data_IF_996578287089
#
_entry.id   IF_996578287089
#
_cell.length_a   1.000
_cell.length_b   1.000
_cell.length_c   1.000
_cell.angle_alpha   90.00
_cell.angle_beta   90.00
_cell.angle_gamma   90.00
#
_symmetry.space_group_name_H-M   'P 1'
#
loop_
_entity.id
_entity.type
_entity.pdbx_description
1 polymer ?
#
# COMPACT_ATOMS: atom_id res chain seq x y z
N UNK A 1 -7.85 9.65 21.76
CA UNK A 1 -8.34 10.73 21.99
C UNK A 1 -7.52 11.96 22.11
N UNK A 2 -5.78 11.72 22.66
CA UNK A 2 -5.24 12.66 23.37
C UNK A 2 -4.61 13.04 21.77
N UNK A 3 -4.04 12.13 21.13
CA UNK A 3 -3.27 12.01 19.66
C UNK A 3 -4.32 12.51 18.36
N UNK A 4 -5.53 12.34 18.98
CA UNK A 4 -6.60 12.52 17.44
C UNK A 4 -7.20 14.15 17.76
N UNK A 5 -6.63 14.10 18.76
CA UNK A 5 -6.97 16.10 19.04
C UNK A 5 -5.79 16.34 18.69
N UNK A 6 -4.46 15.97 18.58
CA UNK A 6 -3.56 17.34 18.49
C UNK A 6 -3.30 17.09 16.51
N UNK A 7 -3.67 15.32 16.18
CA UNK A 7 -3.89 15.51 15.20
C UNK A 7 -4.55 16.14 14.11
N UNK A 8 -6.01 16.67 14.60
CA UNK A 8 -6.55 17.65 14.15
C UNK A 8 -6.17 19.15 14.34
N UNK A 9 -5.14 19.47 15.80
CA UNK A 9 -4.78 20.90 15.39
C UNK A 9 -3.56 21.29 15.01
N UNK A 10 -2.94 20.12 14.03
CA UNK A 10 -1.83 20.20 12.96
C UNK A 10 -2.49 20.62 11.89
N UNK A 11 -4.15 19.61 11.69
CA UNK A 11 -4.00 20.06 10.38
C UNK A 11 -4.93 21.72 10.16
N UNK A 12 -5.61 21.97 11.19
CA UNK A 12 -5.87 23.42 11.59
C UNK A 12 -4.73 24.20 11.45
N UNK A 13 -3.49 24.12 12.00
CA UNK A 13 -2.14 25.22 11.50
C UNK A 13 -1.96 24.97 9.99
N UNK A 14 -2.20 23.85 9.47
CA UNK A 14 -1.82 23.62 7.97
C UNK A 14 -2.53 25.04 7.15
N UNK A 15 -3.93 24.49 7.59
CA UNK A 15 -5.14 25.64 6.82
C UNK A 15 -4.85 27.21 6.81
N UNK A 16 -4.20 27.41 8.19
CA UNK A 16 -3.96 28.51 8.83
C UNK A 16 -2.74 28.91 8.06
N UNK A 17 -1.97 28.26 7.20
CA UNK A 17 -0.70 29.00 6.82
C UNK A 17 0.79 28.32 7.26
N UNK A 18 0.74 27.60 8.31
CA UNK A 18 1.86 27.01 8.93
C UNK A 18 2.31 25.90 7.77
N UNK A 19 3.21 25.84 7.26
CA UNK A 19 4.19 25.00 6.25
C UNK A 19 4.72 24.06 6.87
N UNK A 20 4.59 22.80 7.13
CA UNK A 20 5.00 21.63 8.17
C UNK A 20 6.14 21.11 7.15
N UNK A 21 6.31 21.16 5.91
CA UNK A 21 6.78 20.47 5.09
C UNK A 21 8.31 21.17 4.57
N UNK A 22 8.54 22.28 5.34
CA UNK A 22 9.95 22.89 4.82
C UNK A 22 10.56 22.63 6.03
N UNK A 23 10.50 21.89 7.67
CA UNK A 23 11.32 21.66 8.30
C UNK A 23 11.68 20.09 8.39
N UNK A 24 12.75 20.23 8.67
CA UNK A 24 14.14 18.80 7.96
C UNK A 24 13.92 18.40 9.86
N UNK A 25 13.27 18.72 10.99
CA UNK A 25 12.58 18.02 12.13
C UNK A 25 11.51 18.26 12.09
N UNK A 26 10.95 17.24 12.26
CA UNK A 26 9.32 16.97 12.77
C UNK A 26 8.97 16.80 13.85
N UNK A 27 9.75 17.28 15.00
CA UNK A 27 9.59 17.38 16.68
C UNK A 27 9.47 18.69 16.86
N UNK A 28 10.75 19.69 15.92
CA UNK A 28 10.39 21.21 16.29
C UNK A 28 10.47 22.10 14.78
N UNK A 29 8.93 22.89 14.58
CA UNK A 29 9.23 23.45 13.41
C UNK A 29 8.96 24.57 13.27
N UNK A 30 9.88 25.80 12.61
CA UNK A 30 10.24 26.21 12.84
C UNK A 30 9.46 27.39 11.32
N UNK A 31 8.28 28.26 11.59
CA UNK A 31 7.78 29.09 10.62
C UNK A 31 7.86 30.64 11.17
N UNK A 32 7.11 31.39 9.93
CA UNK A 32 7.41 32.71 9.71
C UNK A 32 5.74 33.15 10.85
N UNK A 33 6.18 34.05 11.98
CA UNK A 33 5.08 34.25 12.63
C UNK A 33 4.42 35.81 11.98
N UNK A 34 2.81 35.28 12.06
CA UNK A 34 1.67 36.29 11.53
C UNK A 34 0.76 36.91 11.89
N UNK A 35 0.97 36.90 13.75
CA UNK A 35 0.37 37.38 14.77
C UNK A 35 0.20 38.78 14.53
N UNK A 36 1.14 39.51 14.54
CA UNK A 36 0.95 41.21 14.55
C UNK A 36 1.88 41.47 12.95
N UNK A 37 1.68 42.98 13.00
CA UNK A 37 2.27 43.36 11.60
C UNK A 37 3.80 43.52 11.74
N UNK A 38 4.50 43.15 13.28
CA UNK A 38 5.79 43.40 13.05
C UNK A 38 6.79 42.41 13.04
N UNK A 39 5.62 40.85 13.31
CA UNK A 39 5.78 39.93 12.96
C UNK A 39 6.11 39.33 11.56
N UNK A 40 5.20 39.74 11.16
CA UNK A 40 4.48 39.57 9.62
C UNK A 40 5.55 40.28 8.95
N UNK A 41 5.99 41.54 9.38
CA UNK A 41 7.66 42.13 8.28
C UNK A 41 8.81 41.18 8.55
N UNK A 42 8.75 40.53 9.47
CA UNK A 42 10.06 40.13 9.41
C UNK A 42 10.15 38.78 9.57
N UNK A 43 10.92 38.99 7.68
CA UNK A 43 11.13 37.35 6.82
C UNK A 43 12.07 36.18 7.75
N UNK A 44 12.04 36.33 8.94
CA UNK A 44 12.69 35.45 9.70
C UNK A 44 11.69 34.11 10.45
N UNK A 45 12.15 33.15 10.18
CA UNK A 45 11.00 31.45 10.68
C UNK A 45 11.29 31.95 12.48
N UNK A 46 10.47 32.63 13.28
CA UNK A 46 10.51 32.93 14.39
C UNK A 46 9.42 32.59 15.23
N UNK A 47 8.23 31.65 14.36
CA UNK A 47 7.69 31.01 15.05
C UNK A 47 8.02 28.85 15.21
N UNK A 48 8.40 29.12 16.49
CA UNK A 48 8.81 27.57 16.50
C UNK A 48 7.78 27.19 17.49
N UNK A 49 7.09 25.49 16.70
CA UNK A 49 6.52 24.89 17.38
C UNK A 49 7.03 23.52 17.53
N UNK A 50 6.66 22.96 19.09
CA UNK A 50 6.68 21.79 19.28
C UNK A 50 5.76 20.53 19.37
N UNK A 51 5.94 20.49 18.57
CA UNK A 51 4.53 19.35 18.04
C UNK A 51 4.55 17.62 18.87
N UNK A 52 5.39 17.17 19.42
CA UNK A 52 4.99 16.44 20.88
C UNK A 52 4.32 16.80 21.98
N UNK A 53 4.88 17.98 22.36
CA UNK A 53 4.37 18.76 23.44
C UNK A 53 3.03 19.59 23.22
N UNK A 54 2.72 19.84 22.14
CA UNK A 54 1.51 20.37 21.98
C UNK A 54 1.92 22.05 22.30
N UNK A 55 2.72 22.91 22.02
CA UNK A 55 2.94 24.09 22.60
C UNK A 55 3.68 24.64 21.42
N UNK A 56 3.22 26.30 21.54
CA UNK A 56 4.34 27.14 20.43
C UNK A 56 5.33 28.35 21.18
N UNK A 57 6.03 28.65 21.25
CA UNK A 57 6.57 29.99 21.05
C UNK A 57 7.01 30.77 20.19
N UNK A 58 7.24 32.14 19.93
CA UNK A 58 7.25 33.10 19.21
C UNK A 58 8.64 34.13 19.57
N UNK A 59 9.69 34.04 18.75
CA UNK A 59 10.88 34.71 19.26
C UNK A 59 10.50 35.94 18.96
N UNK A 60 9.99 36.79 17.94
CA UNK A 60 10.00 38.23 17.78
C UNK A 60 8.66 38.59 18.80
N UNK A 61 7.50 38.08 18.73
CA UNK A 61 6.61 39.10 19.24
C UNK A 61 6.20 38.34 21.31
N UNK A 62 7.36 37.30 21.60
CA UNK A 62 6.97 36.58 22.80
C UNK A 62 6.25 35.94 23.29
N UNK A 63 5.01 35.61 22.31
CA UNK A 63 3.64 35.22 22.85
C UNK A 63 4.22 33.36 22.76
N UNK A 64 3.87 32.70 23.58
CA UNK A 64 4.35 31.59 24.32
C UNK A 64 2.49 30.42 24.57
N UNK A 65 2.20 29.67 24.36
CA UNK A 65 1.13 28.64 24.70
C UNK A 65 0.70 27.05 24.25
N UNK A 66 -0.41 26.90 24.43
CA UNK A 66 -0.51 25.64 23.44
C UNK A 66 -0.80 25.66 21.99
N UNK A 67 -1.16 24.71 21.44
CA UNK A 67 -1.43 24.52 20.07
C UNK A 67 -2.98 25.09 19.57
N UNK A 68 -4.16 25.07 20.47
CA UNK A 68 -4.52 25.91 20.74
C UNK A 68 -4.88 26.77 20.36
N UNK A 69 -3.99 27.75 21.36
CA UNK A 69 -4.54 29.24 21.78
C UNK A 69 -3.47 29.85 20.53
N UNK A 70 -2.66 29.22 20.21
CA UNK A 70 -2.11 29.39 18.58
C UNK A 70 -2.90 29.34 17.47
N UNK A 71 -4.13 28.39 17.22
CA UNK A 71 -4.83 28.65 16.44
C UNK A 71 -5.90 29.60 16.54
N UNK A 72 -6.31 30.21 17.86
CA UNK A 72 -7.17 31.16 18.71
C UNK A 72 -6.62 32.23 17.97
N UNK A 73 -4.85 32.35 18.37
CA UNK A 73 -4.43 33.83 18.16
C UNK A 73 -4.46 34.15 16.56
N UNK A 74 -4.20 33.32 15.93
CA UNK A 74 -4.04 33.29 14.19
C UNK A 74 -5.39 33.79 13.64
N UNK A 75 -6.79 33.05 14.29
CA UNK A 75 -7.83 33.26 13.62
C UNK A 75 -8.39 34.57 13.89
N UNK A 76 -7.80 35.29 15.34
CA UNK A 76 -7.95 36.82 15.94
C UNK A 76 -7.12 38.07 14.82
N UNK A 77 -6.25 37.13 14.86
CA UNK A 77 -5.47 38.07 13.49
C UNK A 77 -5.99 38.26 12.28
N UNK A 78 -6.28 36.74 11.64
CA UNK A 78 -6.88 36.93 10.37
C UNK A 78 -8.25 37.66 10.66
N UNK A 79 -8.98 37.68 11.45
CA UNK A 79 -10.05 38.87 11.88
C UNK A 79 -9.86 40.23 11.16
N UNK A 80 -9.03 40.70 12.07
CA UNK A 80 -8.27 41.79 12.39
C UNK A 80 -7.72 42.33 11.01
N UNK A 81 -6.71 41.54 10.32
CA UNK A 81 -6.10 41.60 8.94
C UNK A 81 -7.78 40.99 7.50
N UNK A 82 -8.95 40.99 7.89
CA UNK A 82 -9.53 41.22 6.61
C UNK A 82 -9.95 42.76 7.01
N UNK A 83 -9.80 43.44 5.55
CA UNK A 83 -10.46 44.98 5.19
C UNK A 83 -11.48 45.27 5.54
N UNK A 84 -12.03 46.06 6.60
CA UNK A 84 -12.77 46.16 6.88
C UNK A 84 -14.28 46.42 5.55
N UNK A 85 -14.96 45.78 5.56
CA UNK A 85 -16.10 46.02 4.93
C UNK A 85 -16.75 46.85 4.76
N UNK A 86 -16.14 48.09 3.65
CA UNK A 86 -16.94 49.49 4.76
C UNK A 86 -18.41 49.34 4.97
N UNK A 87 -18.64 50.14 5.98
CA UNK A 87 -19.77 49.58 5.86
C UNK A 87 -21.07 50.09 5.18
N UNK A 88 -21.96 48.76 4.58
CA UNK A 88 -22.75 49.27 3.65
C UNK A 88 -24.12 50.10 4.91
N UNK A 89 -23.62 51.16 4.34
CA UNK A 89 -24.83 52.06 5.11
C UNK A 89 -26.34 51.17 4.41
N UNK A 90 -27.05 50.70 5.76
CA UNK A 90 -27.81 50.18 6.28
C UNK A 90 -28.55 51.44 6.91
N UNK A 91 -28.64 52.56 6.60
CA UNK A 91 -29.71 53.29 6.68
C UNK A 91 -30.86 52.55 7.09
N UNK A 92 -30.54 52.59 8.81
CA UNK A 92 -31.93 52.56 10.05
C UNK A 92 -32.57 53.81 9.83
N UNK A 93 -33.90 53.62 9.25
CA UNK A 93 -35.19 54.28 9.40
C UNK A 93 -35.11 54.30 10.62
N UNK A 94 -34.40 55.95 11.02
CA UNK A 94 -34.58 56.48 12.74
C UNK A 94 -35.70 56.72 12.31
N UNK A 95 -36.61 56.73 13.75
CA UNK A 95 -37.72 57.68 13.83
C UNK A 95 -38.02 58.81 13.81
N UNK A 96 -38.61 59.34 12.73
CA UNK A 96 -38.86 61.08 13.51
C UNK A 96 -39.76 61.00 13.99
N UNK A 97 -40.20 61.76 14.92
CA UNK A 97 -40.73 61.92 15.83
C UNK A 97 -42.48 62.46 15.43
N UNK A 98 -43.41 61.90 16.27
CA UNK A 98 -45.01 62.06 15.38
C UNK A 98 -45.03 63.29 15.26
N UNK A 99 -45.58 64.04 13.99
CA UNK A 99 -45.97 65.39 13.57
C UNK A 99 -47.38 65.65 15.10
N UNK A 100 -47.15 66.82 15.53
CA UNK A 100 -48.45 67.03 16.18
C UNK A 100 -49.74 67.42 15.40
N UNK A 101 -50.65 67.05 16.32
CA UNK A 101 -51.92 66.72 15.71
C UNK A 101 -52.08 68.18 15.01
N UNK A 102 -52.25 68.66 13.67
CA UNK A 102 -53.19 69.30 13.13
C UNK A 102 -54.75 69.16 13.45
N UNK A 103 -55.53 70.05 14.04
CA UNK A 103 -56.60 70.12 13.86
C UNK A 103 -56.80 71.03 12.35
N UNK A 104 -57.06 69.80 11.72
CA UNK A 104 -57.56 70.40 10.32
C UNK A 104 -59.29 69.54 10.29
N UNK A 105 -60.20 70.78 9.52
CA UNK A 105 -61.34 69.81 9.78
C UNK A 105 -61.58 69.13 8.68
N UNK A 106 -62.55 68.25 9.22
CA UNK A 106 -62.68 66.89 8.45
C UNK A 106 -63.93 67.58 7.14
N UNK A 107 -63.37 68.26 5.71
CA UNK A 107 -64.04 68.20 4.59
C UNK A 107 -63.63 66.93 3.64
N UNK A 108 -65.06 65.85 3.32
CA UNK A 108 -65.01 65.08 2.23
C UNK A 108 -64.76 65.45 0.86
N UNK A 109 -63.11 65.38 0.97
CA UNK A 109 -62.85 66.02 -0.65
C UNK A 109 -63.36 64.50 -2.16
N UNK A 110 -64.01 65.19 -2.90
CA UNK A 110 -64.88 64.29 -3.36
C UNK A 110 -64.00 63.21 -4.65
N UNK A 111 -64.03 62.20 -3.99
CA UNK A 111 -63.14 60.98 -5.10
C UNK A 111 -63.74 60.73 -6.47
N UNK A 112 -62.81 61.86 -7.49
CA UNK A 112 -62.57 61.83 -8.93
C UNK A 112 -62.28 60.01 -9.29
N UNK A 113 -62.88 59.61 -9.88
CA UNK A 113 -62.05 58.25 -10.13
C UNK A 113 -60.90 58.14 -11.41
N UNK A 114 -59.90 58.72 -10.86
CA UNK A 114 -58.04 59.22 -12.11
C UNK A 114 -57.80 58.16 -12.13
N UNK A 115 -58.61 57.15 -13.31
CA UNK A 115 -57.05 56.64 -14.58
C UNK A 115 -57.23 54.90 -14.47
N UNK A 116 -57.95 54.04 -14.77
CA UNK A 116 -57.13 52.62 -14.88
C UNK A 116 -56.46 53.00 -15.51
N UNK A 117 -55.10 51.86 -14.84
CA UNK A 117 -53.84 51.88 -15.23
C UNK A 117 -53.67 50.35 -15.86
N UNK A 118 -53.40 50.72 -16.88
CA UNK A 118 -53.29 49.29 -17.99
C UNK A 118 -51.90 48.91 -18.13
N UNK A 119 -51.71 47.41 -17.58
CA UNK A 119 -50.88 47.09 -17.31
C UNK A 119 -50.43 46.95 -18.67
N UNK A 120 -48.94 47.69 -19.00
CA UNK A 120 -48.34 47.38 -20.23
C UNK A 120 -47.03 46.05 -20.14
N UNK A 121 -47.21 45.19 -21.09
CA UNK A 121 -46.22 44.14 -20.66
C UNK A 121 -44.78 45.09 -20.79
N UNK A 122 -43.75 44.09 -19.80
CA UNK A 122 -42.45 44.52 -20.28
C UNK A 122 -41.54 44.91 -21.29
N UNK A 123 -40.97 45.74 -21.92
CA UNK A 123 -40.22 46.12 -22.90
C UNK A 123 -39.05 45.93 -21.85
N UNK A 124 -38.36 44.22 -22.43
CA UNK A 124 -36.66 43.83 -22.38
C UNK A 124 -35.87 45.07 -23.49
N UNK A 125 -34.87 45.82 -22.81
CA UNK A 125 -34.43 46.10 -23.81
C UNK A 125 -32.56 45.37 -23.50
N UNK A 126 -32.57 44.57 -24.84
CA UNK A 126 -31.48 43.67 -25.72
C UNK A 126 -30.08 44.89 -25.21
N UNK A 127 -29.08 44.78 -24.14
CA UNK A 127 -27.84 45.68 -24.42
C UNK A 127 -26.94 44.90 -25.35
N UNK A 128 -26.48 46.29 -25.84
CA UNK A 128 -25.46 46.24 -27.13
C UNK A 128 -24.28 45.61 -27.08
N UNK A 129 -23.94 45.40 -27.72
CA UNK A 129 -21.83 44.60 -27.52
C UNK A 129 -21.23 45.63 -26.91
N UNK A 130 -21.75 46.78 -26.92
CA UNK A 130 -20.77 47.49 -26.10
C UNK A 130 -20.84 48.21 -24.82
N UNK A 131 -21.98 47.44 -24.17
CA UNK A 131 -22.20 46.97 -22.70
C UNK A 131 -21.65 46.22 -22.23
N UNK A 132 -21.35 44.63 -23.15
CA UNK A 132 -20.39 43.75 -21.99
C UNK A 132 -19.01 44.23 -21.48
N UNK A 133 -19.08 44.05 -19.99
CA UNK A 133 -17.75 44.24 -19.23
C UNK A 133 -16.93 43.28 -19.78
N UNK A 134 -17.61 42.61 -20.14
CA UNK A 134 -16.27 41.38 -20.59
C UNK A 134 -15.14 41.92 -21.75
N UNK A 135 -15.31 42.69 -22.57
CA UNK A 135 -14.83 43.94 -23.57
C UNK A 135 -13.94 45.01 -22.68
N UNK A 136 -14.10 45.81 -22.02
CA UNK A 136 -13.24 46.64 -20.89
C UNK A 136 -12.81 45.77 -19.84
N UNK A 137 -12.52 45.18 -19.43
CA UNK A 137 -11.72 44.19 -18.18
C UNK A 137 -11.52 43.12 -18.87
N UNK A 138 -10.41 42.78 -19.95
CA UNK A 138 -10.29 41.04 -20.79
C UNK A 138 -9.73 40.68 -18.67
N UNK A 139 -10.14 39.14 -18.60
CA UNK A 139 -9.58 38.68 -17.26
C UNK A 139 -7.79 38.50 -17.17
N UNK A 140 -6.59 38.99 -16.49
CA UNK A 140 -5.66 38.56 -16.47
C UNK A 140 -5.08 37.00 -17.22
N UNK A 141 -4.46 36.90 -18.55
CA UNK A 141 -4.47 36.06 -19.29
C UNK A 141 -3.65 35.05 -18.50
N UNK A 142 -4.16 33.87 -17.90
CA UNK A 142 -3.03 32.83 -16.35
C UNK A 142 -1.83 32.92 -17.56
N UNK A 143 -0.70 33.41 -16.24
CA UNK A 143 0.63 33.40 -16.92
C UNK A 143 0.70 31.78 -17.04
N UNK A 144 1.39 31.40 -18.96
CA UNK A 144 1.77 29.98 -19.28
C UNK A 144 3.40 30.19 -18.86
N UNK A 145 2.91 29.22 -17.58
CA UNK A 145 4.32 28.94 -16.87
C UNK A 145 5.02 27.56 -18.06
N UNK A 146 5.92 28.17 -18.78
CA UNK A 146 7.03 27.80 -20.02
C UNK A 146 7.37 26.50 -18.73
N UNK A 147 6.98 25.09 -19.97
CA UNK A 147 7.08 23.87 -19.44
C UNK A 147 8.33 23.65 -19.06
N UNK A 148 8.57 23.40 -17.74
CA UNK A 148 10.23 23.43 -17.86
C UNK A 148 10.40 21.88 -18.38
N UNK A 149 11.27 21.53 -19.64
CA UNK A 149 11.33 20.30 -20.05
C UNK A 149 12.09 19.16 -18.76
N UNK A 150 12.71 19.43 -18.47
CA UNK A 150 13.30 18.46 -16.82
C UNK A 150 11.95 18.10 -16.29
N UNK A 151 11.03 18.35 -15.70
CA UNK A 151 9.88 17.91 -15.19
C UNK A 151 9.16 17.38 -15.89
N UNK A 152 8.89 17.13 -16.68
CA UNK A 152 8.20 16.58 -17.87
C UNK A 152 9.24 14.89 -18.13
N UNK A 153 10.44 15.11 -17.86
CA UNK A 153 11.86 14.28 -18.55
C UNK A 153 11.63 13.62 -16.76
N UNK A 154 11.41 13.95 -15.91
CA UNK A 154 11.49 13.48 -14.38
C UNK A 154 10.39 12.51 -14.14
N UNK A 155 8.65 13.31 -14.09
CA UNK A 155 7.52 12.73 -14.37
C UNK A 155 7.55 11.45 -15.46
N UNK A 156 7.75 11.56 -16.16
CA UNK A 156 7.83 10.26 -17.57
C UNK A 156 8.81 9.12 -17.19
N UNK A 157 10.17 9.80 -16.51
CA UNK A 157 11.13 8.49 -15.72
C UNK A 157 10.20 7.72 -14.70
N UNK A 158 9.82 8.15 -13.54
CA UNK A 158 9.44 7.83 -12.61
C UNK A 158 7.65 7.38 -12.94
N UNK A 159 6.98 7.48 -13.84
CA UNK A 159 5.56 7.23 -14.52
C UNK A 159 6.30 5.57 -15.36
N UNK A 160 7.20 5.46 -15.72
CA UNK A 160 7.77 4.39 -16.08
C UNK A 160 8.06 3.71 -15.60
N UNK A 161 8.90 3.95 -14.69
CA UNK A 161 9.15 2.66 -13.30
C UNK A 161 7.80 2.57 -12.74
N UNK A 162 6.92 3.29 -12.56
CA UNK A 162 5.63 2.81 -11.80
C UNK A 162 5.17 1.70 -12.88
N UNK A 163 4.81 1.97 -13.87
CA UNK A 163 4.00 1.34 -14.75
C UNK A 163 5.25 -0.44 -14.92
N UNK A 164 6.45 -0.29 -15.34
CA UNK A 164 7.00 -1.38 -14.98
C UNK A 164 7.12 -2.52 -13.71
N UNK A 165 7.05 -1.24 -12.39
CA UNK A 165 7.10 -2.34 -11.28
C UNK A 165 5.63 -2.76 -11.04
N UNK A 166 4.23 -2.07 -11.54
CA UNK A 166 3.35 -1.91 -11.69
C UNK A 166 2.78 -3.44 -12.65
N UNK A 167 3.28 -3.51 -13.42
CA UNK A 167 2.97 -4.48 -14.26
C UNK A 167 3.31 -5.73 -14.08
N UNK A 168 5.03 -6.03 -13.19
CA UNK A 168 5.39 -6.99 -12.71
C UNK A 168 4.57 -7.44 -11.84
N UNK A 169 4.20 -6.66 -10.71
CA UNK A 169 3.27 -6.89 -9.89
C UNK A 169 1.75 -7.77 -10.10
N UNK A 170 1.37 -7.06 -11.46
CA UNK A 170 0.47 -7.64 -11.73
C UNK A 170 0.44 -9.12 -12.47
N UNK A 171 1.67 -9.21 -13.16
CA UNK A 171 1.89 -10.30 -13.47
C UNK A 171 1.77 -11.51 -12.17
N UNK A 172 2.85 -11.44 -10.98
CA UNK A 172 2.60 -11.92 -9.62
C UNK A 172 1.54 -12.11 -9.04
N UNK A 173 0.20 -10.89 -9.49
CA UNK A 173 -1.21 -11.15 -8.62
C UNK A 173 -1.98 -12.28 -9.53
N UNK A 174 -1.78 -11.76 -10.60
CA UNK A 174 -2.65 -12.57 -11.47
C UNK A 174 -2.28 -14.23 -11.81
N UNK A 175 -0.57 -14.63 -11.39
CA UNK A 175 -0.64 -15.70 -11.39
C UNK A 175 -1.16 -16.57 -9.95
N UNK A 176 -0.69 -15.90 -9.03
CA UNK A 176 -0.91 -16.01 -7.57
C UNK A 176 -2.39 -16.63 -7.50
N UNK A 177 -3.11 -15.28 -7.93
CA UNK A 177 -4.80 -15.64 -7.81
C UNK A 177 -5.08 -16.63 -8.94
N UNK A 178 -4.46 -17.42 -10.42
CA UNK A 178 -4.53 -18.46 -10.80
C UNK A 178 -4.55 -19.40 -10.29
N UNK A 179 -3.31 -19.85 -9.81
CA UNK A 179 -2.98 -20.78 -8.71
C UNK A 179 -4.07 -21.30 -7.53
N UNK A 180 -4.35 -20.24 -6.74
CA UNK A 180 -5.54 -20.04 -5.52
C UNK A 180 -6.86 -20.60 -5.90
N UNK A 181 -7.05 -19.83 -7.04
CA UNK A 181 -8.63 -20.34 -7.38
C UNK A 181 -8.53 -21.61 -8.13
N UNK A 182 -7.22 -22.04 -9.16
CA UNK A 182 -7.58 -22.93 -9.88
C UNK A 182 -7.15 -24.54 -8.74
N UNK A 183 -6.68 -24.02 -7.88
CA UNK A 183 -6.20 -25.31 -6.45
C UNK A 183 -8.01 -25.38 -5.72
N UNK A 184 -8.81 -24.54 -5.79
CA UNK A 184 -10.47 -24.44 -4.52
C UNK A 184 -11.14 -25.54 -5.83
N UNK A 185 -10.97 -25.80 -6.88
CA UNK A 185 -11.49 -27.44 -7.49
C UNK A 185 -10.88 -28.02 -7.70
N UNK A 186 -11.59 -29.50 -7.45
CA UNK A 186 -10.94 -30.44 -7.59
C UNK A 186 -10.86 -31.06 -9.30
N UNK A 187 -12.07 -30.32 -10.19
CA UNK A 187 -12.00 -31.30 -11.36
C UNK A 187 -11.62 -29.75 -11.92
N UNK A 188 -10.10 -30.54 -12.94
CA UNK A 188 -9.13 -30.15 -13.59
C UNK A 188 -9.56 -29.19 -14.85
N UNK A 189 -11.46 -29.59 -15.10
CA UNK A 189 -11.54 -28.55 -16.23
C UNK A 189 -11.82 -27.61 -15.60
N UNK A 190 -12.59 -27.31 -14.48
CA UNK A 190 -13.25 -26.29 -13.31
C UNK A 190 -12.27 -25.51 -13.11
N UNK A 191 -11.08 -26.71 -12.76
CA UNK A 191 -9.57 -25.68 -12.27
C UNK A 191 -9.07 -24.74 -12.98
N UNK A 192 -8.86 -24.57 -14.39
CA UNK A 192 -9.20 -23.88 -15.56
C UNK A 192 -9.72 -22.55 -15.39
N UNK A 193 -10.98 -22.77 -15.82
CA UNK A 193 -11.76 -22.09 -15.31
C UNK A 193 -12.05 -20.88 -14.19
N UNK A 194 -11.86 -21.24 -13.03
CA UNK A 194 -11.15 -21.00 -11.99
C UNK A 194 -10.26 -19.95 -11.83
N UNK A 195 -9.33 -20.71 -11.70
CA UNK A 195 -8.11 -19.82 -12.00
C UNK A 195 -8.27 -18.47 -13.10
N UNK A 196 -9.06 -18.78 -14.64
CA UNK A 196 -8.74 -17.31 -14.95
C UNK A 196 -9.94 -16.39 -14.81
N UNK A 197 -10.73 -16.72 -13.37
CA UNK A 197 -11.79 -15.85 -12.49
C UNK A 197 -10.94 -14.80 -12.07
N UNK A 198 -9.72 -15.65 -11.44
CA UNK A 198 -9.01 -14.84 -10.52
C UNK A 198 -8.38 -13.64 -10.99
N UNK A 199 -7.52 -14.74 -12.27
CA UNK A 199 -7.11 -12.89 -13.38
C UNK A 199 -7.75 -12.02 -13.83
N UNK A 200 -9.47 -12.59 -14.47
CA UNK A 200 -10.11 -11.08 -14.32
C UNK A 200 -10.29 -10.63 -13.34
N UNK A 201 -10.54 -10.43 -12.24
CA UNK A 201 -10.40 -9.94 -10.81
C UNK A 201 -9.25 -9.18 -11.39
N UNK A 202 -7.99 -9.35 -11.41
CA UNK A 202 -6.72 -7.96 -10.66
C UNK A 202 -7.09 -7.47 -12.02
N UNK A 203 -7.78 -7.82 -13.36
CA UNK A 203 -7.74 -7.18 -14.38
C UNK A 203 -8.67 -6.23 -14.47
N UNK A 204 -9.82 -6.77 -14.11
CA UNK A 204 -11.20 -5.44 -13.38
C UNK A 204 -10.48 -4.64 -12.48
N UNK A 205 -9.85 -5.03 -11.64
CA UNK A 205 -9.15 -3.97 -10.25
C UNK A 205 -8.46 -3.11 -11.00
N UNK A 206 -7.12 -3.26 -12.05
CA UNK A 206 -6.19 -2.12 -12.42
C UNK A 206 -6.93 -1.45 -13.68
N UNK A 207 -8.20 -2.02 -14.39
CA UNK A 207 -8.55 -1.12 -15.25
C UNK A 207 -9.81 -0.17 -14.74
N UNK A 208 -10.56 -1.03 -13.81
CA UNK A 208 -11.31 0.00 -12.56
C UNK A 208 -10.36 1.47 -12.14
N UNK A 209 -9.33 1.20 -11.65
CA UNK A 209 -8.36 2.53 -11.14
C UNK A 209 -7.66 3.21 -12.16
N UNK A 210 -7.23 2.72 -13.34
CA UNK A 210 -7.25 3.23 -14.69
C UNK A 210 -8.35 4.29 -14.82
N UNK A 211 -9.61 3.68 -15.06
CA UNK A 211 -10.49 4.60 -15.39
C UNK A 211 -10.87 5.75 -14.61
N UNK A 212 -10.72 5.63 -12.98
CA UNK A 212 -10.72 6.22 -11.74
C UNK A 212 -9.95 7.24 -12.29
N UNK A 213 -8.54 6.87 -12.43
CA UNK A 213 -7.65 8.29 -12.04
C UNK A 213 -8.00 8.88 -13.88
N UNK A 214 -8.12 8.66 -14.62
CA UNK A 214 -8.80 9.39 -15.74
C UNK A 214 -9.91 9.99 -15.73
N UNK A 215 -11.27 9.71 -15.07
CA UNK A 215 -12.00 10.02 -14.80
C UNK A 215 -12.35 11.61 -13.91
N UNK A 216 -11.41 11.30 -12.86
CA UNK A 216 -10.85 12.13 -11.65
C UNK A 216 -9.90 13.41 -12.42
N UNK A 217 -8.50 12.92 -13.55
CA UNK A 217 -8.11 14.27 -14.12
C UNK A 217 -9.48 15.09 -15.03
N UNK A 218 -10.40 14.09 -15.59
CA UNK A 218 -11.11 15.00 -16.26
C UNK A 218 -12.75 16.02 -16.15
N UNK A 219 -11.87 15.36 -14.56
CA UNK A 219 -13.33 15.97 -13.42
C UNK A 219 -15.07 15.61 -13.62
N UNK A 220 -14.58 14.20 -14.13
CA UNK A 220 -15.83 13.71 -14.28
C UNK A 220 -15.94 12.42 -12.95
N UNK A 221 -16.27 13.65 -12.11
CA UNK A 221 -16.13 12.79 -10.58
C UNK A 221 -17.44 11.43 -10.34
N UNK A 222 -18.39 11.58 -10.98
CA UNK A 222 -19.19 10.83 -11.08
C UNK A 222 -19.16 9.65 -11.44
N UNK A 223 -18.54 9.24 -13.00
CA UNK A 223 -17.71 8.17 -13.39
C UNK A 223 -16.58 7.96 -12.94
N UNK A 224 -15.85 8.30 -12.42
CA UNK A 224 -14.97 8.28 -11.24
C UNK A 224 -15.25 7.15 -10.41
N UNK A 225 -16.17 7.62 -9.78
CA UNK A 225 -16.76 6.99 -8.14
C UNK A 225 -17.55 5.70 -8.90
N UNK A 226 -18.12 5.17 -10.24
CA UNK A 226 -18.33 4.26 -10.60
C UNK A 226 -16.95 2.97 -10.99
N UNK A 227 -16.82 3.63 -11.89
CA UNK A 227 -14.82 3.04 -11.96
C UNK A 227 -14.60 2.21 -10.44
N UNK A 228 -14.43 3.09 -9.63
CA UNK A 228 -13.57 3.00 -8.17
C UNK A 228 -14.47 1.79 -7.50
N UNK A 229 -15.70 1.52 -7.47
CA UNK A 229 -16.76 0.51 -7.05
C UNK A 229 -16.21 -0.93 -7.58
N UNK A 230 -16.05 -0.56 -8.98
CA UNK A 230 -15.54 -1.97 -9.59
C UNK A 230 -14.13 -2.60 -9.06
N UNK A 231 -13.53 -1.12 -9.05
CA UNK A 231 -11.72 -1.40 -8.95
C UNK A 231 -11.78 -2.23 -7.60
N UNK A 232 -12.00 -1.52 -6.32
CA UNK A 232 -12.44 -2.45 -5.30
C UNK A 232 -12.73 -3.28 -5.48
N UNK A 233 -13.90 -4.22 -5.84
CA UNK A 233 -14.59 -5.40 -5.48
C UNK A 233 -13.00 -6.48 -6.88
N UNK A 234 -12.58 -5.96 -7.45
CA UNK A 234 -11.45 -6.81 -8.32
C UNK A 234 -10.54 -6.67 -7.38
N UNK A 235 -10.33 -5.86 -6.62
CA UNK A 235 -8.98 -5.51 -5.67
C UNK A 235 -9.15 -6.87 -4.41
N UNK A 236 -10.90 -6.83 -3.66
CA UNK A 236 -10.82 -7.61 -3.15
C UNK A 236 -10.49 -9.12 -3.21
N UNK A 237 -10.95 -9.23 -4.30
CA UNK A 237 -11.27 -10.79 -4.68
C UNK A 237 -9.60 -10.98 -4.97
N UNK A 238 -8.64 -10.28 -5.76
CA UNK A 238 -7.05 -10.25 -5.73
C UNK A 238 -6.30 -10.29 -4.72
N UNK A 239 -7.15 -10.35 -3.54
CA UNK A 239 -6.39 -9.85 -2.23
C UNK A 239 -6.21 -11.13 -1.93
N UNK A 240 -7.90 -11.67 -1.66
CA UNK A 240 -8.23 -12.99 -1.19
C UNK A 240 -7.44 -14.11 -1.68
N UNK A 241 -6.86 -13.95 -3.53
CA UNK A 241 -6.52 -15.24 -3.85
C UNK A 241 -5.31 -15.37 -3.89
N UNK A 242 -4.49 -13.63 -3.98
CA UNK A 242 -3.20 -13.96 -3.37
C UNK A 242 -2.82 -14.36 -1.92
N UNK A 243 -3.20 -13.75 -1.19
CA UNK A 243 -3.42 -14.64 0.07
C UNK A 243 -3.65 -16.22 0.55
N UNK A 244 -4.65 -16.57 -0.16
CA UNK A 244 -4.53 -17.94 0.31
C UNK A 244 -3.34 -18.45 -0.43
N UNK A 245 -2.71 -17.92 -1.37
CA UNK A 245 -1.81 -18.22 -2.49
C UNK A 245 -0.73 -18.54 -1.40
N UNK A 246 -0.38 -17.08 -0.51
CA UNK A 246 0.90 -17.38 -0.05
C UNK A 246 1.24 -17.98 1.04
N UNK A 247 -0.36 -18.28 1.75
CA UNK A 247 -1.04 -19.18 2.81
C UNK A 247 -0.78 -20.31 2.57
N UNK A 248 -1.15 -21.05 1.21
CA UNK A 248 -0.97 -22.28 1.32
C UNK A 248 0.74 -23.05 0.82
N UNK A 249 1.32 -21.78 0.06
CA UNK A 249 2.55 -21.83 -0.19
C UNK A 249 3.72 -22.16 1.42
N UNK A 250 3.19 -21.46 2.47
CA UNK A 250 3.46 -21.21 3.98
C UNK A 250 3.33 -22.56 4.33
N UNK A 251 1.74 -23.31 4.29
CA UNK A 251 1.55 -24.18 5.12
C UNK A 251 2.57 -25.56 4.18
N UNK A 252 2.64 -25.04 2.65
CA UNK A 252 3.91 -26.51 2.10
C UNK A 252 4.67 -26.62 2.54
N UNK A 253 5.59 -25.40 2.28
CA UNK A 253 7.06 -25.06 3.15
C UNK A 253 6.89 -26.05 4.01
N UNK A 254 6.20 -25.54 5.54
CA UNK A 254 5.78 -26.23 7.03
C UNK A 254 5.78 -28.01 6.72
N UNK A 255 4.95 -28.24 5.81
CA UNK A 255 4.35 -29.55 6.15
C UNK A 255 5.88 -30.33 5.16
N UNK A 256 6.56 -29.80 4.12
CA UNK A 256 8.21 -30.11 3.98
C UNK A 256 9.25 -30.39 4.94
N UNK A 257 9.14 -29.07 5.72
CA UNK A 257 9.90 -28.95 6.94
C UNK A 257 9.89 -30.62 8.06
N UNK A 258 8.49 -30.39 8.47
CA UNK A 258 7.83 -31.96 9.24
C UNK A 258 7.91 -32.86 8.63
N UNK A 259 7.90 -33.32 7.49
CA UNK A 259 8.30 -34.44 6.56
C UNK A 259 9.89 -34.70 6.51
N UNK A 260 10.70 -33.82 6.57
CA UNK A 260 12.00 -33.72 6.67
C UNK A 260 12.58 -34.58 7.99
N UNK A 261 12.12 -33.66 8.98
CA UNK A 261 11.87 -33.94 10.07
C UNK A 261 11.60 -35.03 10.63
N UNK A 262 10.91 -35.65 9.94
CA UNK A 262 10.50 -37.23 10.26
C UNK A 262 11.27 -38.26 10.05
N UNK A 263 11.48 -37.97 8.15
CA UNK A 263 11.90 -38.93 7.52
C UNK A 263 13.84 -38.80 8.70
N UNK A 264 14.17 -37.79 9.06
CA UNK A 264 15.57 -37.92 10.20
C UNK A 264 15.48 -38.80 10.78
N UNK A 265 14.25 -38.76 11.96
CA UNK A 265 13.98 -39.44 13.21
C UNK A 265 13.97 -40.77 12.74
N UNK A 266 13.08 -40.90 11.34
CA UNK A 266 12.93 -42.18 11.04
C UNK A 266 14.67 -42.90 10.63
N UNK A 267 15.58 -42.22 10.46
CA UNK A 267 16.52 -42.67 9.86
C UNK A 267 17.62 -42.98 10.97
N UNK A 268 17.64 -42.00 11.84
CA UNK A 268 18.37 -42.06 13.17
C UNK A 268 17.87 -43.57 14.02
N UNK A 269 16.45 -43.29 13.82
CA UNK A 269 16.22 -44.99 14.47
C UNK A 269 16.51 -46.12 13.99
N UNK A 270 16.50 -46.16 12.47
CA UNK A 270 17.20 -47.20 11.48
C UNK A 270 18.73 -47.43 11.82
N UNK A 271 19.30 -46.48 12.20
CA UNK A 271 20.65 -46.28 12.21
C UNK A 271 20.82 -47.06 13.77
N UNK A 272 20.54 -46.26 14.67
CA UNK A 272 20.99 -47.07 16.33
C UNK A 272 20.57 -48.48 15.99
N UNK A 273 19.26 -49.33 15.50
CA UNK A 273 18.86 -50.11 15.53
C UNK A 273 19.90 -51.10 14.62
N UNK A 274 20.30 -50.58 13.71
CA UNK A 274 21.54 -51.27 12.83
C UNK A 274 22.78 -51.58 13.69
N UNK A 275 23.38 -50.36 14.68
CA UNK A 275 24.57 -50.16 15.10
C UNK A 275 23.98 -51.58 16.55
N UNK A 276 22.81 -51.46 17.06
CA UNK A 276 22.66 -52.74 18.30
C UNK A 276 22.78 -54.09 17.67
N UNK A 277 22.41 -54.40 16.62
CA UNK A 277 22.40 -55.32 15.84
C UNK A 277 23.88 -55.83 15.42
N UNK A 278 24.56 -54.78 15.16
CA UNK A 278 25.89 -54.86 14.94
C UNK A 278 27.01 -55.26 16.33
N UNK A 279 26.45 -54.55 17.36
CA UNK A 279 27.16 -54.93 18.75
C UNK A 279 26.56 -56.59 18.98
N UNK A 280 26.09 -57.25 18.26
CA UNK A 280 25.55 -58.60 18.73
C UNK A 280 26.69 -59.10 17.85
N UNK A 281 27.03 -58.38 16.70
CA UNK A 281 28.42 -59.65 16.23
C UNK A 281 29.90 -58.86 16.95
N UNK A 282 30.42 -60.36 17.12
CA UNK A 282 31.65 -60.21 17.88
C UNK A 282 32.78 -59.12 16.32
N UNK A 283 33.78 -58.61 17.30
CA UNK A 283 34.56 -57.79 16.63
C UNK A 283 35.82 -58.72 16.07
N UNK A 284 35.69 -59.43 16.52
CA UNK A 284 36.98 -59.95 15.94
C UNK A 284 36.50 -61.09 14.66
N UNK A 285 35.58 -60.75 13.76
CA UNK A 285 35.18 -61.69 13.13
C UNK A 285 36.89 -61.38 11.60
N UNK A 286 36.99 -62.60 11.33
CA UNK A 286 38.03 -62.31 9.55
C UNK A 286 37.77 -60.98 9.08
N UNK A 287 37.85 -60.47 8.01
CA UNK A 287 37.51 -59.94 6.65
C UNK A 287 37.04 -61.23 5.92
N UNK A 288 35.69 -60.57 5.28
CA UNK A 288 34.97 -61.59 4.13
C UNK A 288 35.83 -62.17 3.17
N UNK A 289 36.69 -61.20 2.49
CA UNK A 289 37.81 -61.74 1.22
C UNK A 289 38.84 -62.52 2.10
N UNK A 290 38.75 -62.32 2.98
CA UNK A 290 40.08 -63.44 3.73
C UNK A 290 39.42 -64.76 4.13
N UNK A 291 38.20 -65.00 4.40
CA UNK A 291 37.16 -66.10 4.71
C UNK A 291 36.76 -66.61 3.55
N UNK A 292 36.58 -65.87 2.17
CA UNK A 292 36.18 -66.73 1.17
C UNK A 292 37.25 -67.09 0.55
N UNK A 293 38.77 -65.95 0.14
CA UNK A 293 39.57 -67.11 -0.06
C UNK A 293 40.18 -68.39 0.54
N UNK A 294 39.78 -68.58 2.08
CA UNK A 294 39.72 -69.45 2.62
C UNK A 294 39.19 -71.19 2.36
N UNK A 295 37.92 -70.52 2.55
CA UNK A 295 36.75 -71.35 1.89
C UNK A 295 37.14 -72.26 0.49
N UNK A 296 37.69 -71.28 0.08
CA UNK A 296 38.00 -71.45 -1.95
C UNK A 296 38.90 -72.33 -2.00
N UNK A 297 40.11 -71.92 -1.21
CA UNK A 297 41.33 -73.39 -0.91
C UNK A 297 40.77 -74.50 -0.46
N UNK A 298 40.15 -74.51 0.54
CA UNK A 298 39.92 -75.73 0.70
C UNK A 298 38.92 -76.58 0.22
N UNK A 299 38.15 -75.92 -0.48
CA UNK A 299 36.73 -76.28 -1.32
C UNK A 299 38.14 -76.98 -2.46
N UNK A 300 39.02 -76.40 -2.86
CA UNK A 300 39.59 -76.94 -3.96
C UNK A 300 40.29 -78.03 -3.57
N UNK A 301 40.96 -78.41 -2.16
CA UNK A 301 41.50 -79.16 -1.98
C UNK A 301 40.23 -80.23 -1.31
N UNK A 302 39.66 -80.39 -1.44
CA UNK A 302 38.25 -81.25 -1.03
C UNK A 302 38.40 -81.43 0.32
N UNK A 303 38.93 -80.43 1.38
CA UNK A 303 38.43 -80.78 3.18
C UNK A 303 37.77 -80.19 3.94
N UNK A 304 36.12 -80.43 2.86
CA UNK A 304 35.06 -79.60 3.46
C UNK A 304 34.43 -80.24 4.46
N UNK A 305 34.52 -81.67 5.00
CA UNK A 305 34.31 -82.73 6.32
C UNK A 305 35.16 -81.79 7.70
N UNK A 306 35.97 -81.39 7.53
CA UNK A 306 36.76 -80.83 8.94
C UNK A 306 36.20 -79.62 9.51
N UNK A 307 36.04 -79.49 10.73
CA UNK A 307 35.44 -78.70 11.67
C UNK A 307 36.19 -77.17 11.19
N UNK A 308 37.66 -76.75 11.00
CA UNK A 308 37.78 -75.64 10.83
C UNK A 308 36.80 -74.95 9.23
N UNK A 309 36.27 -75.82 8.91
CA UNK A 309 35.47 -75.45 7.21
C UNK A 309 34.25 -74.87 7.63
N UNK A 310 33.66 -75.59 8.93
CA UNK A 310 32.58 -75.28 8.99
C UNK A 310 32.35 -74.11 10.13
N UNK A 311 33.16 -73.82 10.56
CA UNK A 311 33.66 -72.66 11.35
C UNK A 311 34.02 -71.41 10.48
N UNK A 312 34.52 -71.79 9.36
CA UNK A 312 34.85 -70.53 8.62
C UNK A 312 33.62 -70.38 7.59
N UNK A 313 32.42 -71.14 7.28
CA UNK A 313 31.65 -70.71 6.72
C UNK A 313 30.31 -69.28 7.86
N UNK A 314 30.88 -70.46 8.98
CA UNK A 314 29.71 -69.35 10.11
C UNK A 314 30.52 -68.47 9.93
N UNK A 315 31.58 -68.22 10.26
CA UNK A 315 32.01 -66.63 10.81
C UNK A 315 32.08 -66.12 9.64
N UNK A 316 31.83 -66.44 7.99
CA UNK A 316 31.84 -66.07 6.87
C UNK A 316 30.35 -65.00 6.55
N UNK A 317 29.75 -65.94 7.26
CA UNK A 317 28.02 -65.70 7.12
C UNK A 317 27.92 -64.01 8.32
N UNK A 318 28.68 -64.19 9.64
CA UNK A 318 28.63 -63.24 10.34
C UNK A 318 28.61 -62.25 9.80
N UNK A 319 30.23 -62.00 9.32
CA UNK A 319 31.37 -61.49 8.51
C UNK A 319 30.60 -61.02 7.41
N UNK A 320 29.62 -61.05 6.45
CA UNK A 320 28.89 -60.37 5.54
C UNK A 320 27.64 -59.64 6.39
N UNK A 321 27.01 -60.33 7.20
CA UNK A 321 26.36 -59.54 7.68
C UNK A 321 26.79 -58.22 8.53
N UNK A 322 27.78 -58.43 9.18
CA UNK A 322 28.52 -56.86 9.37
C UNK A 322 28.90 -56.02 8.32
N UNK A 323 29.67 -56.34 7.68
CA UNK A 323 29.92 -55.47 6.28
C UNK A 323 28.58 -54.98 5.86
N UNK A 324 27.29 -55.62 5.67
CA UNK A 324 25.90 -55.18 4.79
C UNK A 324 25.64 -53.82 6.03
N UNK A 325 25.22 -54.30 7.36
CA UNK A 325 25.03 -53.15 8.32
C UNK A 325 25.88 -52.38 8.14
N UNK A 326 27.25 -52.61 8.61
CA UNK A 326 28.13 -51.14 8.15
C UNK A 326 27.89 -50.34 7.02
N UNK A 327 27.42 -50.94 5.81
CA UNK A 327 27.36 -50.25 4.86
C UNK A 327 26.22 -49.18 4.65
N UNK A 328 24.94 -50.13 5.47
CA UNK A 328 22.95 -49.36 5.57
C UNK A 328 23.85 -48.34 6.33
N UNK A 329 24.47 -48.47 7.44
CA UNK A 329 24.86 -47.39 7.96
C UNK A 329 25.67 -46.38 7.78
N UNK A 330 26.93 -46.29 7.20
CA UNK A 330 27.49 -45.67 6.47
C UNK A 330 26.42 -44.89 4.95
N UNK A 331 25.94 -45.49 4.54
CA UNK A 331 24.91 -44.88 3.36
C UNK A 331 23.63 -44.02 4.27
N UNK A 332 22.91 -44.41 5.41
CA UNK A 332 21.84 -43.70 6.32
C UNK A 332 22.86 -42.18 6.72
N UNK A 333 23.84 -42.36 7.13
CA UNK A 333 24.46 -41.22 7.55
C UNK A 333 24.88 -40.40 6.44
N UNK A 334 25.20 -40.64 5.31
CA UNK A 334 25.62 -40.04 4.18
C UNK A 334 24.23 -39.27 3.58
N UNK A 335 23.08 -39.73 3.71
CA UNK A 335 21.79 -39.72 3.97
C UNK A 335 21.35 -38.46 4.82
N UNK A 336 22.04 -38.63 5.74
CA UNK A 336 21.33 -37.71 7.06
C UNK A 336 22.31 -35.94 6.94
N UNK A 337 23.56 -36.70 6.37
CA UNK A 337 24.55 -35.49 6.06
C UNK A 337 24.45 -34.34 4.76
N UNK A 338 24.06 -35.19 3.32
CA UNK A 338 23.76 -34.77 2.15
C UNK A 338 22.44 -34.26 1.87
N UNK A 339 21.06 -34.24 3.17
CA UNK A 339 20.13 -33.73 2.59
C UNK A 339 20.13 -32.25 2.95
N UNK A 340 21.33 -31.36 3.73
CA UNK A 340 21.62 -30.24 4.00
C UNK A 340 20.57 -29.78 4.80
N UNK A 341 19.83 -30.12 5.59
CA UNK A 341 18.30 -29.48 6.10
C UNK A 341 18.28 -28.52 7.43
N UNK A 342 19.26 -28.63 7.70
CA UNK A 342 19.63 -27.88 8.78
C UNK A 342 19.79 -26.12 8.07
N UNK A 343 20.52 -26.05 6.82
CA UNK A 343 20.37 -24.69 6.00
C UNK A 343 18.86 -24.12 5.26
N UNK A 344 18.17 -25.19 5.30
CA UNK A 344 16.65 -24.96 4.81
C UNK A 344 15.57 -24.39 5.73
N UNK A 345 16.12 -25.00 6.76
CA UNK A 345 14.73 -25.14 7.89
C UNK A 345 15.70 -23.17 8.43
N UNK A 346 16.64 -22.70 8.45
CA UNK A 346 17.31 -21.68 8.74
C UNK A 346 16.36 -20.29 7.83
N UNK A 347 16.32 -20.85 6.70
CA UNK A 347 16.46 -19.79 5.13
C UNK A 347 14.46 -19.82 5.60
N UNK A 348 13.96 -20.53 5.72
CA UNK A 348 12.52 -20.84 5.77
C UNK A 348 12.33 -19.78 7.18
N UNK A 349 12.62 -20.01 8.69
CA UNK A 349 12.30 -19.30 9.09
C UNK A 349 12.61 -17.63 9.03
N UNK A 350 13.25 -17.58 8.20
CA UNK A 350 13.55 -15.82 7.98
C UNK A 350 12.20 -15.18 7.46
N UNK A 351 11.62 -15.88 6.26
CA UNK A 351 10.45 -15.57 6.00
C UNK A 351 9.10 -15.21 6.73
N UNK A 352 9.31 -15.48 7.95
CA UNK A 352 7.85 -15.41 9.03
C UNK A 352 7.86 -13.95 9.47
N UNK A 353 8.47 -12.68 9.37
CA UNK A 353 8.07 -11.43 10.26
C UNK A 353 6.66 -10.58 9.35
N UNK A 354 6.58 -10.98 8.20
CA UNK A 354 4.96 -10.16 8.03
C UNK A 354 3.86 -11.41 7.50
N UNK A 355 2.95 -11.20 7.98
CA UNK A 355 1.42 -11.88 7.48
C UNK A 355 1.43 -11.60 6.28
N UNK A 356 0.61 -12.91 5.77
CA UNK A 356 0.09 -12.96 4.12
C UNK A 356 -0.66 -12.03 3.73
N UNK A 357 -1.41 -11.11 4.40
CA UNK A 357 -2.28 -10.43 3.90
C UNK A 357 -1.42 -9.07 3.95
N UNK A 358 -0.69 -8.49 4.12
CA UNK A 358 -0.17 -7.48 4.16
C UNK A 358 0.78 -7.77 3.40
N UNK A 359 1.17 -8.43 2.42
CA UNK A 359 1.78 -8.66 1.42
C UNK A 359 0.85 -8.74 0.32
N UNK A 360 -0.65 -9.43 0.43
CA UNK A 360 -1.25 -9.66 -0.65
C UNK A 360 -2.16 -8.14 -0.87
N UNK A 361 -2.02 -7.24 0.05
CA UNK A 361 -2.50 -5.66 -0.12
C UNK A 361 -1.52 -5.09 -0.71
N UNK A 362 0.20 -5.06 -0.24
CA UNK A 362 0.67 -4.46 -1.29
C UNK A 362 1.21 -4.83 -1.88
N UNK A 363 1.14 -6.22 -2.52
CA UNK A 363 1.38 -6.51 -4.08
C UNK A 363 0.07 -5.68 -5.05
N UNK A 364 -1.18 -6.17 -4.19
CA UNK A 364 -2.35 -5.26 -5.06
C UNK A 364 -2.06 -3.94 -5.22
N UNK A 365 -1.55 -3.24 -4.13
CA UNK A 365 -1.95 -1.51 -4.24
C UNK A 365 -0.44 -1.25 -5.30
N UNK A 366 0.61 -1.70 -5.72
CA UNK A 366 1.76 -1.80 -6.68
C UNK A 366 1.11 -2.17 -7.95
N UNK A 367 0.30 -3.84 -7.94
CA UNK A 367 -0.28 -3.66 -9.26
C UNK A 367 -1.43 -2.85 -9.94
N UNK A 368 -2.29 -2.35 -9.03
CA UNK A 368 -3.24 -1.82 -9.58
C UNK A 368 -2.91 0.07 -9.77
N UNK A 369 -2.13 -0.05 -8.10
CA UNK A 369 -2.58 1.73 -8.24
C UNK A 369 -1.09 2.28 -9.33
N UNK A 370 -0.26 1.76 -8.52
CA UNK A 370 1.30 1.87 -9.09
C UNK A 370 0.72 1.83 -10.95
N UNK A 371 0.61 1.09 -11.50
CA UNK A 371 0.32 0.55 -12.72
C UNK A 371 -0.27 1.61 -13.51
N UNK A 372 -1.42 1.95 -12.54
CA UNK A 372 -2.44 3.40 -13.49
C UNK A 372 -2.24 4.49 -13.65
N UNK A 373 -1.43 4.94 -12.03
CA UNK A 373 -0.77 6.45 -12.00
C UNK A 373 0.12 6.21 -13.04
N UNK A 374 1.10 5.39 -13.23
CA UNK A 374 1.88 5.45 -13.96
C UNK A 374 1.64 5.43 -15.89
N UNK A 375 0.60 4.77 -16.21
CA UNK A 375 -0.24 4.62 -17.16
C UNK A 375 -0.83 6.03 -17.53
N UNK A 376 -1.67 6.45 -16.57
CA UNK A 376 -2.64 7.85 -16.73
C UNK A 376 -1.64 9.01 -16.82
N UNK A 377 -0.70 9.16 -16.09
CA UNK A 377 0.47 10.13 -16.23
C UNK A 377 1.18 9.87 -17.32
N UNK A 378 1.36 9.16 -18.14
CA UNK A 378 2.26 9.48 -19.38
C UNK A 378 1.14 9.25 -20.58
N UNK A 379 -0.32 8.92 -20.24
CA UNK A 379 -1.47 9.26 -21.07
C UNK A 379 -1.30 11.16 -21.40
N UNK A 380 -1.46 11.47 -19.75
CA UNK A 380 -1.70 13.06 -19.94
C UNK A 380 -0.66 13.87 -20.53
N UNK A 381 0.61 13.54 -20.15
CA UNK A 381 2.20 13.83 -20.50
C UNK A 381 2.01 13.83 -22.40
N UNK A 382 1.74 13.04 -22.77
CA UNK A 382 1.87 12.34 -24.42
C UNK A 382 0.83 12.74 -24.86
N UNK A 383 -0.58 12.46 -24.35
CA UNK A 383 -1.93 12.84 -25.02
C UNK A 383 -2.40 13.78 -24.78
N UNK A 384 -1.65 15.25 -24.53
CA UNK A 384 -2.19 16.49 -25.45
C UNK A 384 -1.49 16.51 -26.41
N UNK A 385 -2.57 16.28 -27.68
CA UNK A 385 -2.08 16.93 -29.00
C UNK A 385 -1.87 19.00 -28.90
N UNK A 386 -0.53 19.28 -29.48
CA UNK A 386 -0.56 20.70 -29.48
C UNK A 386 -1.88 21.14 -30.36
N UNK A 387 -2.97 22.29 -29.71
CA UNK A 387 -3.61 22.81 -30.49
C UNK A 387 -3.02 23.16 -31.81
N UNK A 388 -2.80 22.90 -32.75
CA UNK A 388 -2.30 23.74 -33.78
C UNK A 388 -3.20 25.14 -34.06
N UNK A 389 -2.76 26.75 -33.33
CA UNK A 389 -2.99 27.61 -33.65
C UNK A 389 -2.56 27.57 -35.02
#
# INVERSE_FOLDING_TARGET
>A
MADERRTQEIRELERLGIDFESSQDPSDVRAPCDLNADCAASEANTLILNLPEGRFRCTACGAQGSLADLIRLKHDAAREHLPAIPALDAQLIEDDPPPEPLDADYHPAPIRPGRAVTKQAPRVHTLGDADRLEARFPPPKPKEKKPFNGEKLIIALLSLVFLCAGLAAAGLSGFANYQSFSSSVADPLQAGIWGWTGVIAAVVSFGGFTFFYWHTANHRMKEGWRALLFALAGMGTSIIGTEAYISANNQAAAAELTRAGDNREILETQIADWRRQLEGIPAETRSVEGLEAYIAEVERVGRTEQKPYRDAQNELGLAKRRDELQSKIDAANAALLGDGSGNILTEAQARTNLPSWFFAIMLELFSSQGTSIGLVALLILFGRRPAHG
#
